data_IF_670718157504
#
_entry.id   IF_670718157504
#
_cell.length_a   1.000
_cell.length_b   1.000
_cell.length_c   1.000
_cell.angle_alpha   90.00
_cell.angle_beta   90.00
_cell.angle_gamma   90.00
#
_symmetry.space_group_name_H-M   'P 1'
#
loop_
_entity.id
_entity.type
_entity.pdbx_description
1 polymer ?
#
# COMPACT_ATOMS: atom_id res chain seq x y z
N UNK A 1 -29.37 -68.07 -36.07
CA UNK A 1 -31.06 -68.34 -35.96
C UNK A 1 -31.29 -67.09 -34.81
N UNK A 2 -32.16 -66.25 -35.79
CA UNK A 2 -32.99 -65.00 -34.81
C UNK A 2 -32.56 -64.30 -33.95
N UNK A 3 -31.98 -63.21 -34.22
CA UNK A 3 -33.26 -61.53 -34.20
C UNK A 3 -33.93 -61.66 -33.22
N UNK A 4 -34.40 -60.19 -33.38
CA UNK A 4 -34.86 -59.19 -32.78
C UNK A 4 -34.48 -58.49 -31.88
N UNK A 5 -34.46 -57.21 -31.57
CA UNK A 5 -35.44 -55.97 -32.32
C UNK A 5 -36.20 -55.10 -31.13
N UNK A 6 -36.15 -54.37 -31.47
CA UNK A 6 -36.93 -52.72 -30.95
C UNK A 6 -38.16 -52.93 -30.82
N UNK A 7 -38.73 -52.43 -29.82
CA UNK A 7 -39.48 -50.80 -30.31
C UNK A 7 -39.06 -49.96 -28.95
N UNK A 8 -38.95 -48.79 -29.34
CA UNK A 8 -39.74 -47.63 -28.78
C UNK A 8 -40.73 -47.18 -28.47
N UNK A 9 -41.00 -46.18 -28.20
CA UNK A 9 -42.36 -45.03 -27.84
C UNK A 9 -41.95 -44.28 -27.28
N UNK A 10 -42.43 -43.30 -28.02
CA UNK A 10 -41.87 -41.86 -27.48
C UNK A 10 -43.74 -40.94 -26.78
N UNK A 11 -43.56 -40.28 -25.75
CA UNK A 11 -44.39 -39.15 -25.63
C UNK A 11 -44.03 -38.35 -24.92
N UNK A 12 -43.72 -36.78 -25.39
CA UNK A 12 -43.16 -35.70 -24.73
C UNK A 12 -44.37 -35.60 -23.94
N UNK A 13 -43.54 -34.78 -22.66
CA UNK A 13 -44.55 -34.23 -21.40
C UNK A 13 -43.16 -33.11 -21.64
N UNK A 14 -43.56 -32.33 -22.05
CA UNK A 14 -43.18 -30.47 -22.35
C UNK A 14 -43.23 -30.13 -20.31
N UNK A 15 -42.20 -30.28 -19.64
CA UNK A 15 -42.49 -29.76 -18.56
C UNK A 15 -41.36 -28.89 -18.53
N UNK A 16 -41.85 -27.37 -18.54
CA UNK A 16 -41.19 -26.24 -18.20
C UNK A 16 -40.33 -26.14 -17.26
N UNK A 17 -39.21 -26.53 -17.19
CA UNK A 17 -37.98 -26.32 -15.95
C UNK A 17 -38.10 -25.11 -15.83
N UNK A 18 -39.08 -24.62 -14.74
CA UNK A 18 -38.93 -23.13 -13.90
C UNK A 18 -38.10 -23.24 -12.98
N UNK A 19 -36.84 -22.64 -13.22
CA UNK A 19 -35.68 -23.01 -12.37
C UNK A 19 -36.23 -21.62 -11.16
N UNK A 20 -36.11 -22.65 -10.32
CA UNK A 20 -36.38 -22.03 -8.96
C UNK A 20 -35.22 -21.73 -8.35
N UNK A 21 -34.50 -20.38 -8.25
CA UNK A 21 -33.45 -19.80 -7.96
C UNK A 21 -33.32 -19.01 -6.97
N UNK A 22 -33.61 -19.84 -5.82
CA UNK A 22 -34.05 -18.12 -4.98
C UNK A 22 -35.09 -18.81 -3.62
N UNK A 23 -34.21 -20.14 -2.46
CA UNK A 23 -34.55 -19.83 -0.95
C UNK A 23 -33.15 -20.89 -0.26
N UNK A 24 -32.45 -21.27 -0.98
CA UNK A 24 -31.12 -22.53 -0.19
C UNK A 24 -30.08 -21.93 -0.21
N UNK A 25 -29.72 -20.65 -0.42
CA UNK A 25 -28.47 -19.85 0.12
C UNK A 25 -28.56 -19.21 0.89
N UNK A 26 -29.39 -18.57 1.73
CA UNK A 26 -30.12 -17.86 2.69
C UNK A 26 -29.80 -18.40 4.11
N UNK A 27 -29.90 -19.81 3.95
CA UNK A 27 -29.99 -20.90 5.63
C UNK A 27 -28.24 -20.81 6.13
N UNK A 28 -27.80 -21.13 5.05
CA UNK A 28 -26.41 -21.34 5.13
C UNK A 28 -25.38 -20.34 5.74
N UNK A 29 -26.04 -19.17 5.72
CA UNK A 29 -25.37 -17.81 6.27
C UNK A 29 -25.70 -17.41 7.29
N UNK A 30 -26.37 -18.23 7.71
CA UNK A 30 -26.96 -17.70 9.77
C UNK A 30 -26.58 -18.65 10.96
N UNK A 31 -25.86 -19.70 10.70
CA UNK A 31 -25.30 -20.81 11.77
C UNK A 31 -23.99 -20.39 12.15
N UNK A 32 -23.16 -19.30 11.94
CA UNK A 32 -22.30 -19.22 11.99
C UNK A 32 -21.80 -18.16 12.45
N UNK A 33 -23.01 -17.16 13.31
CA UNK A 33 -22.33 -15.71 13.87
C UNK A 33 -22.90 -16.51 15.73
N UNK A 34 -21.48 -16.48 16.08
CA UNK A 34 -21.47 -16.35 17.89
C UNK A 34 -21.94 -15.38 18.25
N UNK A 35 -23.09 -15.39 19.56
CA UNK A 35 -23.95 -13.98 19.65
C UNK A 35 -22.87 -13.13 20.20
N UNK A 36 -21.93 -11.97 19.72
CA UNK A 36 -21.60 -11.10 20.18
C UNK A 36 -22.71 -10.24 21.11
N UNK A 37 -22.82 -10.03 22.69
CA UNK A 37 -23.66 -9.53 23.28
C UNK A 37 -24.11 -7.86 22.43
N UNK A 38 -25.18 -8.49 22.01
CA UNK A 38 -26.61 -7.20 22.10
C UNK A 38 -26.69 -6.59 23.10
N UNK A 39 -25.32 -5.00 23.09
CA UNK A 39 -25.79 -4.31 24.13
C UNK A 39 -27.22 -3.55 23.29
N UNK A 40 -28.09 -3.93 23.86
CA UNK A 40 -29.19 -3.16 23.63
C UNK A 40 -28.78 -1.74 23.64
N UNK A 41 -28.52 -1.13 22.84
CA UNK A 41 -28.34 0.41 22.63
C UNK A 41 -29.35 1.28 22.81
N UNK A 42 -30.10 1.17 24.06
CA UNK A 42 -31.03 2.01 24.36
C UNK A 42 -30.70 3.24 23.50
N UNK A 43 -31.26 4.38 22.66
CA UNK A 43 -31.28 5.22 22.32
C UNK A 43 -30.92 6.34 23.20
N UNK A 44 -29.83 6.59 23.03
CA UNK A 44 -29.49 7.34 24.48
C UNK A 44 -28.76 9.13 23.38
N UNK A 45 -29.68 9.60 23.75
CA UNK A 45 -29.66 11.06 22.74
C UNK A 45 -28.40 11.29 23.25
N UNK A 46 -27.88 11.57 24.49
CA UNK A 46 -26.37 12.33 25.02
C UNK A 46 -25.35 11.41 24.21
N UNK A 47 -25.29 10.21 23.98
CA UNK A 47 -24.16 9.36 23.62
C UNK A 47 -24.08 9.76 21.74
N UNK A 48 -25.37 9.77 21.44
CA UNK A 48 -25.35 9.86 20.13
C UNK A 48 -25.10 11.71 19.74
N UNK A 49 -25.49 12.65 20.42
CA UNK A 49 -24.50 13.91 20.41
C UNK A 49 -23.05 13.94 20.81
N UNK A 50 -22.51 13.33 21.36
CA UNK A 50 -21.02 13.14 21.40
C UNK A 50 -20.32 12.32 20.49
N UNK A 51 -21.31 11.49 19.95
CA UNK A 51 -20.43 10.77 18.72
C UNK A 51 -20.89 12.05 17.59
N UNK A 52 -21.75 12.39 17.16
CA UNK A 52 -21.87 13.63 16.03
C UNK A 52 -20.65 14.87 16.37
N UNK A 53 -20.47 14.59 17.72
CA UNK A 53 -19.29 16.17 18.07
C UNK A 53 -18.06 15.58 17.34
N UNK A 54 -17.61 13.83 17.87
CA UNK A 54 -16.15 13.19 17.01
C UNK A 54 -16.16 13.60 15.69
N UNK A 55 -17.32 12.92 14.74
CA UNK A 55 -17.22 13.11 13.35
C UNK A 55 -17.06 14.40 13.01
N UNK A 56 -17.78 15.08 13.62
CA UNK A 56 -17.83 16.26 13.38
C UNK A 56 -15.63 16.94 13.54
N UNK A 57 -15.38 16.67 14.49
CA UNK A 57 -13.94 17.11 14.69
C UNK A 57 -13.08 16.19 13.77
N UNK A 58 -13.25 15.16 12.67
CA UNK A 58 -13.10 14.43 12.48
C UNK A 58 -12.87 15.22 10.38
N UNK A 59 -13.87 15.67 10.35
CA UNK A 59 -14.44 16.07 9.05
C UNK A 59 -15.54 15.35 8.52
N UNK A 60 -16.11 14.85 9.04
CA UNK A 60 -17.25 14.09 8.29
C UNK A 60 -18.86 14.60 8.71
N UNK A 61 -18.68 15.76 8.14
CA UNK A 61 -20.17 16.32 7.92
C UNK A 61 -21.31 15.80 7.84
N UNK A 62 -21.34 14.46 6.72
CA UNK A 62 -22.64 14.11 6.50
C UNK A 62 -23.11 12.74 7.38
N UNK A 63 -21.80 12.18 7.87
CA UNK A 63 -22.16 11.55 9.13
C UNK A 63 -23.16 12.20 10.30
N UNK A 64 -22.50 13.07 11.06
CA UNK A 64 -22.44 13.98 11.55
C UNK A 64 -24.13 14.33 11.71
N UNK A 65 -24.20 14.82 10.48
CA UNK A 65 -25.88 15.46 10.20
C UNK A 65 -27.06 14.26 10.31
N UNK A 66 -26.16 12.87 10.00
CA UNK A 66 -27.26 11.89 10.32
C UNK A 66 -27.51 11.71 11.59
N UNK A 67 -26.31 11.64 12.20
CA UNK A 67 -26.96 11.34 13.61
C UNK A 67 -28.00 12.39 14.31
N UNK A 68 -27.22 13.71 14.01
CA UNK A 68 -28.01 14.79 14.60
C UNK A 68 -29.54 15.04 14.24
N UNK A 69 -29.80 14.36 12.96
CA UNK A 69 -30.76 14.08 12.62
C UNK A 69 -32.01 13.20 12.87
N UNK A 70 -30.97 11.95 13.79
CA UNK A 70 -31.73 10.63 14.02
C UNK A 70 -32.18 11.55 15.28
N UNK A 71 -31.55 11.98 16.45
CA UNK A 71 -31.62 13.06 17.49
C UNK A 71 -32.74 13.62 17.94
N UNK A 72 -32.42 14.66 16.18
CA UNK A 72 -34.19 15.06 16.15
C UNK A 72 -35.53 14.60 15.99
N UNK A 73 -35.43 13.36 15.35
CA UNK A 73 -36.93 12.39 15.58
C UNK A 73 -36.69 12.05 16.35
N UNK A 74 -35.65 11.70 17.60
CA UNK A 74 -36.58 11.12 18.56
C UNK A 74 -36.88 12.46 19.71
N UNK A 75 -36.29 13.55 19.57
CA UNK A 75 -35.79 14.65 20.25
C UNK A 75 -36.39 15.98 19.53
N UNK A 76 -37.39 16.21 18.88
CA UNK A 76 -37.82 17.69 18.30
C UNK A 76 -37.82 18.90 18.80
N UNK A 77 -37.36 18.93 19.92
CA UNK A 77 -36.66 20.31 20.58
C UNK A 77 -35.39 20.30 21.39
N UNK A 78 -34.39 19.85 20.80
CA UNK A 78 -33.14 19.72 21.53
C UNK A 78 -32.38 20.65 21.07
N UNK A 79 -32.21 21.55 21.64
CA UNK A 79 -31.51 22.76 21.23
C UNK A 79 -30.21 22.81 20.90
N UNK A 80 -29.59 21.55 21.43
CA UNK A 80 -27.88 21.19 20.99
C UNK A 80 -27.93 20.86 19.95
N UNK A 81 -28.54 19.95 19.01
CA UNK A 81 -28.64 19.14 17.76
C UNK A 81 -29.01 19.94 16.76
N UNK A 82 -29.75 20.86 17.30
CA UNK A 82 -30.10 22.31 16.04
C UNK A 82 -29.19 23.46 15.87
N UNK A 83 -28.28 23.45 17.52
CA UNK A 83 -27.33 24.22 17.19
C UNK A 83 -26.03 23.64 16.47
N UNK A 84 -25.78 22.54 16.56
CA UNK A 84 -25.14 21.70 15.58
C UNK A 84 -25.20 21.68 14.35
N UNK A 85 -26.53 21.15 14.37
CA UNK A 85 -26.66 21.15 12.68
C UNK A 85 -26.55 22.90 11.65
N UNK A 86 -26.86 24.03 12.51
CA UNK A 86 -26.26 25.20 12.17
C UNK A 86 -25.02 25.44 12.32
N UNK A 87 -24.37 24.98 13.17
CA UNK A 87 -22.75 25.05 12.79
C UNK A 87 -21.84 24.49 11.54
N UNK A 88 -22.76 23.16 11.13
CA UNK A 88 -21.68 22.49 10.71
C UNK A 88 -22.43 23.03 9.13
N UNK A 89 -23.69 23.49 8.78
CA UNK A 89 -24.41 24.36 7.92
C UNK A 89 -23.63 25.65 7.29
N UNK A 90 -23.03 26.13 8.65
CA UNK A 90 -22.11 27.61 8.20
C UNK A 90 -20.76 27.17 7.68
N UNK A 91 -19.82 26.09 8.25
CA UNK A 91 -19.21 25.20 8.09
C UNK A 91 -18.76 24.94 6.45
N UNK A 92 -19.92 25.09 6.24
CA UNK A 92 -19.75 24.13 4.67
C UNK A 92 -20.30 25.36 3.69
N UNK A 93 -20.69 26.42 4.16
CA UNK A 93 -21.26 27.77 3.74
C UNK A 93 -19.68 28.08 3.49
N UNK A 94 -19.10 28.28 4.15
CA UNK A 94 -17.54 28.47 4.43
C UNK A 94 -16.90 28.04 3.38
N UNK A 95 -16.69 26.57 3.24
CA UNK A 95 -16.10 25.86 2.33
C UNK A 95 -16.58 25.74 0.91
N UNK A 96 -17.98 26.54 0.79
CA UNK A 96 -18.28 26.43 -0.52
C UNK A 96 -17.75 28.01 -1.24
N UNK A 97 -17.89 29.15 -0.22
CA UNK A 97 -17.54 30.51 -0.43
C UNK A 97 -16.05 30.58 -0.55
N UNK A 98 -14.98 29.56 -0.09
CA UNK A 98 -13.52 29.75 -0.41
C UNK A 98 -13.35 28.98 -1.35
N UNK A 99 -13.86 28.01 -2.19
CA UNK A 99 -13.38 27.13 -3.06
C UNK A 99 -14.15 27.84 -4.45
N UNK A 100 -14.84 28.99 -4.81
CA UNK A 100 -15.22 29.24 -5.64
C UNK A 100 -14.39 30.39 -6.08
N UNK A 101 -13.05 30.42 -6.29
CA UNK A 101 -12.47 30.89 -7.14
C UNK A 101 -11.70 30.17 -8.56
N UNK A 102 -12.38 29.88 -9.64
CA UNK A 102 -12.01 29.45 -10.69
C UNK A 102 -10.96 30.29 -11.51
N UNK A 103 -9.95 29.19 -12.10
CA UNK A 103 -8.78 29.98 -12.97
C UNK A 103 -7.51 31.15 -12.32
N UNK A 104 -6.23 30.95 -12.92
CA UNK A 104 -5.29 31.31 -13.26
C UNK A 104 -4.12 29.96 -13.41
N UNK A 105 -3.86 29.55 -14.31
CA UNK A 105 -2.67 29.00 -14.98
C UNK A 105 -2.30 30.41 -15.09
N UNK A 106 -0.60 30.07 -14.76
CA UNK A 106 0.74 31.13 -15.65
C UNK A 106 0.65 32.22 -15.66
N UNK A 107 0.51 33.45 -15.43
CA UNK A 107 1.66 34.49 -16.18
C UNK A 107 2.82 35.01 -14.96
N UNK A 108 3.91 35.09 -15.33
CA UNK A 108 5.12 35.66 -14.70
C UNK A 108 4.83 37.28 -14.92
N UNK A 109 4.21 38.25 -13.83
CA UNK A 109 4.75 39.51 -14.34
C UNK A 109 4.96 39.94 -12.38
N UNK A 110 6.03 40.56 -12.42
CA UNK A 110 6.60 41.60 -11.52
C UNK A 110 5.57 42.36 -10.45
N UNK A 111 5.84 42.90 -9.30
CA UNK A 111 4.56 43.40 -8.32
C UNK A 111 4.63 44.91 -8.65
N UNK A 112 3.24 45.52 -8.46
CA UNK A 112 3.20 46.86 -7.98
C UNK A 112 2.42 46.84 -6.55
N UNK A 113 2.67 47.61 -5.38
CA UNK A 113 1.98 47.65 -4.73
C UNK A 113 0.60 48.01 -4.56
N UNK A 114 -0.48 48.08 -4.06
CA UNK A 114 -1.73 48.06 -3.89
C UNK A 114 -2.09 48.12 -2.10
N UNK A 115 -1.47 49.30 -1.55
CA UNK A 115 -2.35 48.76 0.12
C UNK A 115 -3.78 48.70 0.18
N UNK A 116 -4.14 47.34 -0.07
CA UNK A 116 -5.61 46.73 1.09
C UNK A 116 -4.93 46.33 2.37
N UNK A 117 -5.23 46.83 3.62
CA UNK A 117 -4.99 46.57 4.54
C UNK A 117 -5.77 45.10 4.93
N UNK A 118 -5.18 43.94 4.58
CA UNK A 118 -5.49 42.48 5.07
C UNK A 118 -5.48 42.55 7.38
N UNK A 119 -6.94 42.65 7.47
CA UNK A 119 -6.58 42.53 9.29
C UNK A 119 -5.67 40.80 9.24
N UNK A 120 -5.66 40.01 8.63
CA UNK A 120 -4.64 39.19 8.87
C UNK A 120 -3.65 38.62 7.79
N UNK A 121 -2.63 39.39 8.45
CA UNK A 121 -1.22 39.19 7.47
C UNK A 121 -0.61 37.34 7.87
N UNK A 122 -1.31 37.12 6.50
CA UNK A 122 -1.10 35.38 6.36
C UNK A 122 1.01 35.14 6.95
N UNK A 123 1.54 36.38 6.82
CA UNK A 123 2.98 36.61 6.64
C UNK A 123 3.04 36.43 8.60
N UNK A 124 2.33 37.28 8.84
CA UNK A 124 2.24 37.30 10.38
C UNK A 124 2.10 35.96 11.43
N UNK A 125 0.84 35.82 10.53
CA UNK A 125 0.13 34.86 11.66
C UNK A 125 1.23 33.44 11.01
N UNK A 126 1.57 32.71 9.85
CA UNK A 126 2.69 32.32 9.72
C UNK A 126 3.60 32.41 10.43
N UNK A 127 4.14 33.51 10.85
CA UNK A 127 5.77 33.53 11.41
C UNK A 127 5.21 33.33 13.16
N UNK A 128 3.99 33.85 13.69
CA UNK A 128 3.36 33.12 15.12
C UNK A 128 3.53 32.04 14.97
N UNK A 129 2.63 31.12 14.48
CA UNK A 129 2.28 29.78 14.43
C UNK A 129 3.77 29.16 14.23
N UNK A 130 5.02 29.52 13.82
CA UNK A 130 5.58 28.88 13.31
C UNK A 130 6.33 29.08 14.13
N UNK A 131 6.75 30.15 15.44
CA UNK A 131 6.68 30.63 16.46
C UNK A 131 6.70 29.86 17.42
N UNK A 132 5.18 29.69 17.86
CA UNK A 132 4.21 28.88 18.79
C UNK A 132 4.22 27.41 18.60
N UNK A 133 4.55 26.88 17.43
CA UNK A 133 4.84 25.57 16.79
C UNK A 133 6.30 24.69 17.31
N UNK A 134 7.49 26.15 17.32
CA UNK A 134 8.55 25.97 17.51
C UNK A 134 9.48 25.15 16.27
N UNK A 135 8.37 25.37 14.69
CA UNK A 135 8.79 24.25 13.59
C UNK A 135 10.45 25.28 13.14
N UNK A 136 10.54 26.27 13.49
CA UNK A 136 11.84 27.27 12.80
C UNK A 136 13.22 26.57 13.77
N UNK A 137 12.99 26.56 15.00
CA UNK A 137 13.85 25.87 16.35
C UNK A 137 13.94 24.06 15.91
N UNK A 138 13.90 23.99 14.45
CA UNK A 138 15.03 22.37 14.29
C UNK A 138 13.94 21.39 14.69
N UNK A 139 13.01 21.54 13.94
CA UNK A 139 12.05 20.59 13.23
C UNK A 139 12.64 20.37 12.13
N UNK A 140 13.93 19.63 12.30
CA UNK A 140 14.94 18.54 11.71
C UNK A 140 13.30 17.09 11.97
N UNK A 141 13.11 16.84 10.59
CA UNK A 141 12.03 15.90 10.92
C UNK A 141 12.78 14.16 11.62
N UNK A 142 11.67 14.34 13.23
CA UNK A 142 12.71 13.01 13.95
C UNK A 142 12.88 11.70 13.40
N UNK A 143 12.75 11.66 12.11
CA UNK A 143 12.81 10.44 11.54
C UNK A 143 13.75 10.59 10.57
N UNK A 144 13.52 11.93 10.28
CA UNK A 144 15.21 12.32 9.29
C UNK A 144 15.81 12.77 10.28
N UNK A 145 15.89 12.98 10.93
CA UNK A 145 17.46 12.80 11.91
C UNK A 145 17.52 11.46 12.52
N UNK A 146 16.87 10.97 12.53
CA UNK A 146 17.02 9.19 13.12
C UNK A 146 17.83 8.69 12.32
N UNK A 147 17.84 8.81 11.31
CA UNK A 147 17.93 7.88 10.05
C UNK A 147 19.37 8.91 9.01
N UNK A 148 19.65 9.88 9.74
CA UNK A 148 20.72 10.71 9.15
C UNK A 148 22.00 10.35 10.23
N UNK A 149 21.77 9.94 11.38
CA UNK A 149 23.07 9.50 12.57
C UNK A 149 22.75 8.27 12.43
N UNK A 150 23.55 7.59 12.19
CA UNK A 150 24.76 6.43 12.25
C UNK A 150 24.17 5.65 13.35
N UNK A 151 24.25 6.31 14.66
CA UNK A 151 24.24 5.93 15.96
C UNK A 151 22.63 5.98 16.32
N UNK A 152 21.84 6.85 15.93
CA UNK A 152 20.59 6.71 15.75
C UNK A 152 19.95 5.38 14.97
N UNK A 153 20.16 5.29 13.86
CA UNK A 153 19.58 4.47 13.14
C UNK A 153 20.23 2.72 13.57
N UNK A 154 21.05 2.93 14.12
CA UNK A 154 22.08 1.53 15.29
C UNK A 154 21.31 1.25 16.36
N UNK A 155 20.87 1.99 17.44
CA UNK A 155 19.76 2.04 18.20
C UNK A 155 18.34 2.09 18.08
N UNK A 156 18.08 2.31 17.03
CA UNK A 156 16.45 2.21 16.46
C UNK A 156 16.51 0.12 16.04
N UNK A 157 17.55 0.16 15.28
CA UNK A 157 17.58 -0.99 14.49
C UNK A 157 17.87 -2.38 15.83
N UNK A 158 18.46 -1.83 17.45
CA UNK A 158 18.30 -2.94 18.35
C UNK A 158 17.72 -2.60 18.73
N UNK A 159 16.45 -1.76 18.89
CA UNK A 159 15.09 -2.23 19.79
C UNK A 159 14.42 -2.42 19.01
N UNK A 160 14.21 -2.73 17.61
CA UNK A 160 13.49 -3.62 16.60
C UNK A 160 14.08 -4.55 16.98
N UNK A 161 15.21 -5.57 16.83
CA UNK A 161 15.64 -6.93 17.11
C UNK A 161 14.81 -6.95 18.36
N UNK A 162 15.26 -5.94 19.46
CA UNK A 162 14.37 -6.68 21.37
C UNK A 162 13.48 -6.61 21.09
N UNK A 163 11.73 -5.59 20.16
CA UNK A 163 10.88 -6.19 19.97
C UNK A 163 10.42 -7.19 19.28
N UNK A 164 11.43 -8.13 18.19
CA UNK A 164 11.27 -8.79 17.17
C UNK A 164 11.69 -10.09 17.25
N UNK A 165 12.03 -10.46 18.89
CA UNK A 165 13.04 -11.29 19.32
C UNK A 165 11.89 -12.55 19.20
N UNK A 166 10.39 -12.60 19.61
CA UNK A 166 9.51 -13.73 19.70
C UNK A 166 8.39 -13.51 18.04
N UNK A 167 8.69 -12.54 17.38
CA UNK A 167 8.49 -12.39 16.01
C UNK A 167 9.00 -13.59 15.06
N UNK A 168 7.74 -14.01 14.70
CA UNK A 168 7.54 -15.15 13.37
C UNK A 168 8.43 -15.03 12.33
N UNK A 169 9.03 -15.89 11.44
CA UNK A 169 10.05 -15.74 10.44
C UNK A 169 8.65 -15.08 9.29
N UNK A 170 7.64 -15.42 9.02
CA UNK A 170 6.66 -14.21 8.07
C UNK A 170 6.35 -13.42 8.80
N UNK A 171 6.62 -12.55 10.30
CA UNK A 171 6.01 -11.71 10.95
C UNK A 171 7.53 -10.51 10.34
N UNK A 172 8.59 -11.34 10.42
CA UNK A 172 9.68 -10.45 10.39
C UNK A 172 9.99 -10.25 8.71
N UNK A 173 9.70 -11.08 7.77
CA UNK A 173 9.02 -10.87 6.29
C UNK A 173 8.24 -9.92 6.27
N UNK A 174 7.45 -9.63 6.77
CA UNK A 174 6.27 -8.33 6.51
C UNK A 174 7.13 -6.70 7.32
N UNK A 175 7.60 -7.23 7.86
CA UNK A 175 8.69 -6.25 8.44
C UNK A 175 9.88 -5.29 7.94
N UNK A 176 10.57 -6.64 7.27
CA UNK A 176 11.29 -6.32 6.03
C UNK A 176 11.19 -5.27 4.88
N UNK A 177 9.98 -5.91 4.27
CA UNK A 177 9.06 -5.39 3.48
C UNK A 177 8.62 -3.75 3.53
N UNK A 178 8.06 -3.74 5.11
CA UNK A 178 7.60 -2.17 5.46
C UNK A 178 9.19 -1.63 5.48
N UNK A 179 10.15 -2.28 6.09
CA UNK A 179 11.48 -1.48 5.87
C UNK A 179 12.33 -0.93 4.57
N UNK A 180 11.94 -2.10 3.26
CA UNK A 180 12.07 -2.15 2.11
C UNK A 180 11.40 -0.52 1.25
N UNK A 181 10.23 -0.64 1.58
CA UNK A 181 8.93 0.77 1.30
C UNK A 181 9.16 2.10 1.40
N UNK A 182 9.93 2.19 2.63
CA UNK A 182 10.31 3.33 3.34
C UNK A 182 12.18 3.64 2.47
N UNK A 183 12.40 2.54 2.19
CA UNK A 183 14.14 2.75 1.67
C UNK A 183 14.91 2.48 2.93
N UNK A 184 14.90 1.94 3.42
CA UNK A 184 15.67 1.53 5.04
C UNK A 184 16.52 0.11 4.71
N UNK A 185 16.84 0.24 3.24
CA UNK A 185 17.29 -1.44 2.68
C UNK A 185 18.36 -2.22 4.27
N UNK A 186 19.17 -1.36 4.82
CA UNK A 186 20.03 -2.26 6.04
C UNK A 186 19.36 -2.65 6.87
N UNK A 187 18.16 -2.09 7.68
CA UNK A 187 17.04 -2.46 8.43
C UNK A 187 16.41 -3.89 7.99
N UNK A 188 15.61 -3.68 6.35
CA UNK A 188 15.34 -4.76 5.75
C UNK A 188 16.12 -5.75 5.49
N UNK A 189 17.18 -5.53 4.61
CA UNK A 189 18.34 -6.75 4.71
C UNK A 189 18.46 -7.48 6.36
N UNK A 190 18.84 -6.87 7.34
CA UNK A 190 18.71 -7.50 8.70
C UNK A 190 17.55 -8.67 8.95
N UNK A 191 15.94 -7.80 9.06
CA UNK A 191 15.02 -8.92 8.83
C UNK A 191 15.27 -10.05 7.80
N UNK A 192 15.28 -10.12 6.59
CA UNK A 192 15.60 -10.84 5.76
C UNK A 192 16.58 -12.33 5.95
N UNK A 193 17.85 -11.93 6.41
CA UNK A 193 18.25 -12.56 6.76
C UNK A 193 17.91 -13.58 7.91
N UNK A 194 17.15 -12.99 8.90
CA UNK A 194 16.97 -13.70 10.09
C UNK A 194 15.53 -14.94 9.67
N UNK A 195 14.64 -14.33 8.58
CA UNK A 195 13.69 -14.85 7.78
C UNK A 195 14.05 -16.10 6.99
N UNK A 196 15.22 -16.03 6.42
CA UNK A 196 15.86 -16.80 6.01
C UNK A 196 16.42 -18.05 6.61
N UNK A 197 16.15 -18.34 7.41
CA UNK A 197 16.63 -19.25 8.89
C UNK A 197 15.67 -20.31 8.73
N UNK A 198 14.10 -19.77 8.47
CA UNK A 198 13.59 -20.89 8.02
C UNK A 198 13.39 -21.33 6.97
N UNK A 199 13.27 -22.57 6.74
CA UNK A 199 12.74 -23.33 5.64
C UNK A 199 11.66 -22.48 4.34
N UNK A 200 10.52 -22.70 5.55
CA UNK A 200 9.20 -22.43 4.65
C UNK A 200 9.72 -20.48 3.99
N UNK A 201 10.09 -19.86 4.69
CA UNK A 201 10.34 -18.84 4.31
C UNK A 201 12.03 -18.32 3.21
N UNK A 202 13.03 -19.37 2.99
CA UNK A 202 14.08 -19.22 3.14
C UNK A 202 14.36 -18.65 1.29
N UNK A 203 13.26 -19.32 0.84
CA UNK A 203 13.35 -18.57 -0.96
C UNK A 203 12.72 -17.61 -1.07
N UNK A 204 11.94 -17.19 -0.61
CA UNK A 204 11.46 -15.73 -0.54
C UNK A 204 12.45 -14.97 0.42
N UNK A 205 12.74 -14.64 1.20
CA UNK A 205 13.66 -14.22 1.99
C UNK A 205 15.28 -13.81 1.53
N UNK A 206 15.24 -15.13 0.37
CA UNK A 206 16.63 -14.47 -0.18
C UNK A 206 16.18 -13.92 -1.53
N UNK A 207 14.75 -13.96 -2.03
CA UNK A 207 14.84 -13.21 -3.43
C UNK A 207 14.89 -11.77 -3.08
N UNK A 208 13.91 -11.71 -1.65
CA UNK A 208 14.18 -10.26 -1.08
C UNK A 208 15.02 -9.56 -0.32
N UNK A 209 15.87 -10.32 0.20
CA UNK A 209 17.26 -10.11 0.58
C UNK A 209 18.19 -9.63 -0.86
N UNK A 210 18.62 -10.21 -1.52
CA UNK A 210 18.98 -9.76 -3.19
C UNK A 210 18.38 -8.47 -3.82
N UNK A 211 17.33 -8.79 -3.79
CA UNK A 211 16.53 -7.10 -4.41
C UNK A 211 17.06 -5.91 -3.35
N UNK A 212 17.05 -6.03 -1.95
CA UNK A 212 17.37 -4.86 -1.39
C UNK A 212 18.94 -4.81 -1.75
N UNK A 213 19.77 -5.81 -1.73
CA UNK A 213 20.97 -5.68 -1.62
C UNK A 213 20.99 -4.55 -3.18
N UNK A 214 20.58 -4.98 -4.40
CA UNK A 214 20.50 -4.39 -5.50
C UNK A 214 20.28 -3.07 -5.76
N UNK A 215 18.94 -2.46 -4.75
CA UNK A 215 18.73 -1.46 -4.82
C UNK A 215 19.73 -0.63 -3.70
N UNK A 216 20.37 -1.08 -3.01
CA UNK A 216 21.91 -0.86 -2.00
C UNK A 216 22.55 -0.06 -2.35
N UNK A 217 22.94 -0.61 -3.70
CA UNK A 217 24.10 -0.65 -4.78
C UNK A 217 24.97 -1.47 -4.74
N UNK A 218 25.09 -3.03 -3.70
CA UNK A 218 25.10 -3.77 -3.05
C UNK A 218 25.03 -5.36 -4.14
N UNK A 219 25.23 -4.48 -5.83
CA UNK A 219 24.98 -5.59 -6.40
C UNK A 219 25.43 -6.86 -6.31
N UNK A 220 26.79 -6.36 -6.26
CA UNK A 220 27.70 -7.79 -6.52
C UNK A 220 27.76 -8.79 -5.25
N UNK A 221 27.43 -8.46 -3.86
CA UNK A 221 27.09 -9.60 -2.70
C UNK A 221 25.53 -10.33 -3.23
N UNK A 222 24.50 -9.32 -3.75
CA UNK A 222 23.58 -10.07 -4.60
C UNK A 222 23.92 -11.14 -5.40
N UNK A 223 25.09 -10.55 -6.49
CA UNK A 223 25.27 -11.97 -7.67
C UNK A 223 25.88 -13.25 -6.77
N UNK A 224 26.44 -12.93 -5.42
CA UNK A 224 27.54 -13.94 -4.96
C UNK A 224 25.97 -15.12 -4.35
N UNK A 225 25.07 -14.16 -3.54
CA UNK A 225 23.89 -15.11 -2.35
C UNK A 225 23.49 -15.50 -4.18
N UNK A 226 22.89 -15.34 -4.73
CA UNK A 226 22.06 -15.64 -5.89
C UNK A 226 22.81 -16.63 -6.94
N UNK A 227 23.84 -16.49 -6.85
CA UNK A 227 24.80 -18.07 -7.83
C UNK A 227 24.22 -19.31 -6.92
N UNK A 228 24.25 -18.93 -5.67
CA UNK A 228 24.38 -20.06 -4.14
C UNK A 228 23.09 -21.05 -4.45
N UNK A 229 22.01 -20.09 -4.88
CA UNK A 229 20.19 -20.64 -5.06
C UNK A 229 20.50 -20.96 -6.31
N UNK A 230 20.53 -20.68 -7.23
CA UNK A 230 20.84 -20.77 -8.45
C UNK A 230 21.92 -22.77 -8.95
N UNK A 231 22.80 -22.77 -8.39
CA UNK A 231 23.56 -23.85 -8.14
C UNK A 231 23.11 -24.96 -7.48
N UNK A 232 21.97 -24.60 -6.37
CA UNK A 232 21.05 -25.61 -5.79
C UNK A 232 19.75 -26.32 -6.82
N UNK A 233 20.29 -27.78 -6.56
CA UNK A 233 19.01 -28.63 -7.50
C UNK A 233 18.03 -28.71 -6.66
N UNK A 234 17.68 -28.77 -5.41
CA UNK A 234 16.70 -28.56 -4.81
C UNK A 234 15.43 -27.59 -4.48
N UNK A 235 15.80 -26.27 -5.75
CA UNK A 235 14.90 -25.37 -6.09
C UNK A 235 14.06 -25.97 -6.80
N UNK A 236 12.81 -25.97 -7.15
CA UNK A 236 11.83 -25.79 -8.14
C UNK A 236 12.49 -24.75 -9.71
N UNK A 237 12.06 -25.94 -10.74
CA UNK A 237 12.50 -24.43 -11.53
C UNK A 237 11.77 -23.43 -11.84
N UNK A 238 10.39 -23.47 -11.24
CA UNK A 238 9.12 -22.21 -11.39
C UNK A 238 9.72 -21.43 -10.23
N UNK A 239 10.52 -21.42 -9.02
CA UNK A 239 10.85 -20.21 -8.19
C UNK A 239 12.73 -19.86 -9.24
N UNK A 240 13.48 -20.55 -9.43
CA UNK A 240 14.41 -20.47 -10.20
C UNK A 240 14.26 -18.95 -11.07
N UNK A 241 13.48 -19.08 -11.51
CA UNK A 241 12.88 -18.01 -12.72
C UNK A 241 12.94 -16.07 -12.01
N UNK A 242 12.40 -16.38 -10.77
CA UNK A 242 12.60 -15.75 -10.11
C UNK A 242 14.31 -14.53 -9.86
N UNK A 243 14.97 -16.09 -9.13
CA UNK A 243 16.29 -15.94 -8.87
C UNK A 243 17.24 -15.57 -10.42
N UNK A 244 16.84 -16.06 -11.70
CA UNK A 244 17.76 -15.75 -12.51
C UNK A 244 16.94 -13.89 -13.18
N UNK A 245 15.87 -14.05 -13.16
CA UNK A 245 15.83 -12.16 -13.20
C UNK A 245 16.31 -11.44 -12.31
N UNK A 246 16.57 -11.78 -10.49
CA UNK A 246 17.35 -10.95 -10.01
C UNK A 246 19.23 -11.06 -10.25
N UNK A 247 19.10 -12.03 -10.93
CA UNK A 247 20.57 -12.37 -11.71
C UNK A 247 21.23 -11.19 -12.99
N UNK A 248 20.13 -10.65 -13.59
CA UNK A 248 19.58 -10.18 -14.55
C UNK A 248 19.74 -8.42 -14.25
N UNK A 249 18.98 -8.39 -13.19
CA UNK A 249 18.73 -7.00 -12.60
C UNK A 249 20.53 -6.66 -11.60
N UNK A 250 20.66 -7.87 -11.05
CA UNK A 250 22.11 -7.28 -10.65
C UNK A 250 23.50 -7.12 -11.70
N UNK A 251 23.53 -8.03 -12.32
CA UNK A 251 24.05 -7.44 -13.54
C UNK A 251 23.92 -6.28 -14.08
N UNK A 252 22.71 -5.70 -14.60
CA UNK A 252 22.51 -4.34 -15.11
C UNK A 252 22.80 -3.51 -13.93
N UNK A 253 22.84 -3.45 -12.51
CA UNK A 253 23.33 -2.54 -12.17
C UNK A 253 24.85 -2.42 -11.73
N UNK A 254 25.42 -3.36 -12.16
CA UNK A 254 26.64 -3.34 -12.27
C UNK A 254 27.17 -3.24 -13.62
N UNK A 255 26.58 -2.47 -14.09
CA UNK A 255 26.52 -2.58 -15.99
C UNK A 255 27.27 -3.20 -17.17
N UNK A 256 27.51 -4.38 -16.42
CA UNK A 256 27.52 -5.86 -17.49
C UNK A 256 26.52 -5.96 -18.09
N UNK A 257 26.06 -5.05 -19.18
CA UNK A 257 24.87 -5.78 -19.87
C UNK A 257 24.78 -6.66 -20.58
N UNK A 258 25.94 -7.13 -21.17
CA UNK A 258 25.91 -8.18 -22.35
C UNK A 258 25.43 -9.76 -21.03
N UNK A 259 25.92 -9.64 -19.95
CA UNK A 259 25.33 -10.90 -18.90
C UNK A 259 23.55 -10.80 -19.01
N UNK A 260 23.58 -9.20 -18.67
CA UNK A 260 22.16 -8.69 -18.01
C UNK A 260 21.63 -9.37 -19.33
N UNK A 261 21.76 -9.59 -20.21
CA UNK A 261 20.47 -9.56 -21.31
C UNK A 261 20.86 -11.72 -21.45
N UNK A 262 21.86 -12.02 -21.49
CA UNK A 262 22.20 -12.86 -21.21
C UNK A 262 20.44 -13.55 -20.11
N UNK A 263 20.45 -13.55 -19.14
CA UNK A 263 19.53 -13.82 -17.76
C UNK A 263 18.66 -13.01 -18.22
N UNK A 264 18.03 -11.91 -18.91
CA UNK A 264 16.42 -11.81 -19.26
C UNK A 264 16.05 -12.78 -20.44
N UNK A 265 17.02 -13.31 -21.33
CA UNK A 265 16.77 -13.86 -22.18
C UNK A 265 16.04 -15.37 -21.61
N UNK A 266 17.09 -16.34 -20.88
CA UNK A 266 16.95 -16.84 -20.14
C UNK A 266 15.23 -17.05 -19.45
N UNK A 267 15.22 -15.93 -18.79
CA UNK A 267 13.98 -15.35 -18.14
C UNK A 267 12.85 -15.76 -19.16
N UNK A 268 13.20 -15.08 -20.06
CA UNK A 268 11.82 -15.30 -21.28
C UNK A 268 11.47 -16.60 -21.81
N UNK A 269 12.47 -17.85 -21.61
CA UNK A 269 12.12 -18.99 -22.17
C UNK A 269 11.41 -19.26 -21.54
N UNK A 270 11.48 -19.39 -20.34
CA UNK A 270 10.60 -19.90 -18.99
C UNK A 270 9.22 -19.13 -19.29
N UNK A 271 9.13 -17.66 -18.93
CA UNK A 271 8.39 -17.20 -18.98
C UNK A 271 8.41 -15.75 -20.09
N UNK A 272 7.53 -15.88 -21.23
CA UNK A 272 7.72 -14.66 -22.01
C UNK A 272 7.09 -13.02 -21.43
N UNK A 273 6.05 -13.37 -20.34
CA UNK A 273 5.40 -12.33 -20.24
C UNK A 273 6.28 -11.70 -18.66
N UNK A 274 7.07 -12.80 -18.09
CA UNK A 274 7.57 -12.77 -16.39
C UNK A 274 8.41 -10.92 -16.18
N UNK A 275 7.14 -10.29 -15.87
CA UNK A 275 7.26 -8.66 -15.29
C UNK A 275 7.88 -7.66 -16.35
N UNK A 276 8.97 -7.24 -16.15
CA UNK A 276 9.70 -5.89 -17.05
C UNK A 276 10.59 -6.44 -17.57
N UNK A 277 10.89 -8.15 -18.15
CA UNK A 277 11.83 -8.53 -18.47
C UNK A 277 12.36 -8.24 -19.78
N UNK A 278 11.50 -8.29 -20.52
CA UNK A 278 11.66 -7.27 -21.84
C UNK A 278 11.77 -6.28 -22.53
N UNK A 279 11.62 -5.51 -21.51
CA UNK A 279 11.94 -3.90 -21.13
C UNK A 279 12.69 -3.63 -21.09
N UNK A 280 13.50 -4.61 -19.86
CA UNK A 280 14.81 -4.37 -19.89
C UNK A 280 15.95 -5.04 -20.77
N UNK A 281 15.60 -6.19 -20.88
CA UNK A 281 16.72 -6.64 -22.01
C UNK A 281 16.69 -5.62 -23.32
N UNK A 282 15.85 -5.16 -23.92
CA UNK A 282 15.77 -4.25 -25.03
C UNK A 282 16.62 -2.88 -24.49
N UNK A 283 16.73 -2.34 -23.29
CA UNK A 283 17.30 -1.33 -22.67
C UNK A 283 19.11 -1.36 -22.50
N UNK A 284 19.22 -3.18 -21.82
CA UNK A 284 20.71 -3.29 -21.79
C UNK A 284 21.19 -3.42 -23.42
N UNK A 285 20.55 -4.07 -24.47
CA UNK A 285 20.82 -4.19 -25.49
C UNK A 285 21.32 -2.92 -26.37
N UNK A 286 20.68 -2.12 -26.13
CA UNK A 286 21.20 -0.69 -26.82
C UNK A 286 22.11 0.35 -25.77
N UNK A 287 21.97 0.02 -24.51
CA UNK A 287 23.11 0.67 -23.82
C UNK A 287 24.57 0.06 -24.08
N UNK A 288 24.58 -1.68 -24.68
CA UNK A 288 25.68 -2.04 -25.30
C UNK A 288 26.02 -1.96 -26.65
N UNK A 289 25.24 -1.48 -27.36
CA UNK A 289 25.10 -1.20 -28.94
C UNK A 289 25.79 0.07 -28.91
N UNK A 290 25.85 0.75 -28.04
CA UNK A 290 26.16 2.56 -27.84
C UNK A 290 27.67 2.49 -27.20
N UNK A 291 27.73 1.34 -26.39
CA UNK A 291 29.18 1.02 -25.48
C UNK A 291 29.92 0.89 -27.02
N UNK A 292 29.64 -0.27 -27.51
CA UNK A 292 30.71 -0.39 -29.22
C UNK A 292 30.74 0.12 -29.67
N UNK A 293 29.62 1.06 -30.70
CA UNK A 293 29.96 2.55 -31.30
C UNK A 293 30.79 3.70 -30.53
N UNK A 294 31.33 3.34 -29.36
CA UNK A 294 32.29 4.81 -28.83
C UNK A 294 33.79 3.77 -28.77
N UNK A 295 33.89 2.71 -28.82
CA UNK A 295 35.34 2.24 -28.95
C UNK A 295 35.89 2.21 -30.38
N UNK A 296 37.26 3.40 -29.94
CA UNK A 296 38.19 3.88 -31.46
C UNK A 296 38.54 2.79 -32.23
#
# INVERSE_FOLDING_TARGET
MKSKGFPGDSQERTTQTLVDLGDDLLEKTRTTLTPTPEVSNAFNADDQLQSARILFGEGFFEEAKKILHRVLVEEPSNKTAIQRLEEIRQTELKQILNSDSPARSRRKSRPQPAEESDPFDADEILQKLDHDLKLSQGQVDPVAILFKDSAGMQAFSDRVEVECLNASSRDRLDLGIAFLEMGLHELSMRQFRVAQRSAEHALPATALLAYTMILSGQAFEATLTLELILGDSEVRPDDQVEFIYLMGRAHEALQRNEFAVGYYREVMEHDPHYRDTRERSSRCETREKRALSKKP
#
